data_IF_648038118230
#
_entry.id   IF_648038118230
#
_cell.length_a   1.000
_cell.length_b   1.000
_cell.length_c   1.000
_cell.angle_alpha   90.00
_cell.angle_beta   90.00
_cell.angle_gamma   90.00
#
_symmetry.space_group_name_H-M   'P 1'
#
loop_
_entity.id
_entity.type
_entity.pdbx_description
1 polymer ?
#
# COMPACT_ATOMS: atom_id res chain seq x y z
N UNK A 1 17.10 3.63 1.19
CA UNK A 1 18.12 2.15 1.00
C UNK A 1 18.10 1.68 -0.77
N UNK A 2 19.10 2.08 -1.27
CA UNK A 2 19.50 1.12 -2.59
C UNK A 2 18.74 1.59 -3.84
N UNK A 3 17.65 1.96 -4.10
CA UNK A 3 17.26 2.44 -5.53
C UNK A 3 18.11 3.90 -5.57
N UNK A 4 18.21 4.55 -4.81
CA UNK A 4 18.79 5.73 -4.67
C UNK A 4 20.41 5.81 -5.52
N UNK A 5 20.93 4.71 -5.19
CA UNK A 5 22.59 4.44 -5.51
C UNK A 5 22.86 3.68 -6.94
N UNK A 6 21.51 2.25 -6.74
CA UNK A 6 21.50 1.61 -7.12
C UNK A 6 20.78 0.98 -8.68
N UNK A 7 19.61 1.83 -8.53
CA UNK A 7 18.11 1.93 -9.34
C UNK A 7 19.07 1.78 -11.05
N UNK A 8 19.57 1.87 -11.57
CA UNK A 8 19.81 1.10 -12.75
C UNK A 8 20.41 -0.23 -12.81
N UNK A 9 21.29 -0.52 -11.92
CA UNK A 9 21.67 -2.24 -11.76
C UNK A 9 19.55 -2.32 -11.45
N UNK A 10 19.11 -2.23 -10.94
CA UNK A 10 17.96 -3.03 -10.11
C UNK A 10 17.03 -2.83 -11.09
N UNK A 11 16.67 -2.00 -11.63
CA UNK A 11 15.71 -2.18 -12.81
C UNK A 11 16.48 -2.70 -14.07
N UNK A 12 17.59 -2.75 -14.33
CA UNK A 12 17.80 -3.76 -15.42
C UNK A 12 17.54 -5.09 -14.98
N UNK A 13 18.10 -5.80 -13.70
CA UNK A 13 17.14 -6.82 -12.93
C UNK A 13 15.68 -6.98 -12.79
N UNK A 14 15.12 -5.85 -13.00
CA UNK A 14 13.90 -6.24 -12.93
C UNK A 14 13.48 -6.06 -14.04
N UNK A 15 14.03 -5.56 -15.42
CA UNK A 15 13.51 -5.92 -17.10
C UNK A 15 14.25 -7.42 -17.22
N UNK A 16 15.37 -8.16 -16.67
CA UNK A 16 15.36 -9.23 -17.40
C UNK A 16 14.49 -9.88 -16.50
N UNK A 17 13.74 -10.04 -15.17
CA UNK A 17 12.28 -10.74 -15.18
C UNK A 17 11.50 -10.71 -15.51
N UNK A 18 11.49 -9.48 -16.30
CA UNK A 18 10.01 -9.30 -16.89
C UNK A 18 9.35 -8.53 -16.70
N UNK A 19 9.57 -7.61 -15.41
CA UNK A 19 8.69 -7.00 -14.73
C UNK A 19 7.72 -5.86 -16.29
N UNK A 20 6.31 -5.49 -16.15
CA UNK A 20 5.72 -4.96 -17.03
C UNK A 20 5.42 -3.43 -16.60
N UNK A 21 5.11 -3.72 -14.44
CA UNK A 21 5.13 -2.56 -13.86
C UNK A 21 5.62 -2.22 -12.80
N UNK A 22 6.36 -1.46 -12.49
CA UNK A 22 7.26 -1.41 -10.97
C UNK A 22 6.78 -0.36 -10.24
N UNK A 23 6.37 -0.52 -8.99
CA UNK A 23 5.64 0.34 -7.66
C UNK A 23 6.74 1.37 -6.77
N UNK A 24 6.44 2.25 -6.82
CA UNK A 24 7.77 3.16 -6.07
C UNK A 24 6.88 4.26 -5.32
N UNK A 25 7.28 4.87 -4.19
CA UNK A 25 6.94 5.93 -3.92
C UNK A 25 7.99 7.32 -3.98
N UNK A 26 6.81 7.79 -4.05
CA UNK A 26 7.85 9.54 -3.90
C UNK A 26 8.00 10.31 -2.59
N UNK A 27 9.69 10.09 -1.61
CA UNK A 27 9.57 11.04 -0.60
C UNK A 27 9.58 12.57 -0.69
N UNK A 28 8.49 12.67 -0.11
CA UNK A 28 7.92 14.43 -0.10
C UNK A 28 8.84 15.25 0.47
N UNK A 29 9.80 15.02 1.57
CA UNK A 29 10.96 15.58 1.95
C UNK A 29 11.96 15.73 0.64
N UNK A 30 12.26 14.86 -0.29
CA UNK A 30 13.39 15.50 -1.28
C UNK A 30 12.39 16.18 -2.41
N UNK A 31 11.26 16.02 -2.43
CA UNK A 31 11.14 17.74 -3.70
C UNK A 31 10.37 18.72 -2.75
N UNK A 32 10.24 18.92 -1.90
CA UNK A 32 9.75 19.69 -0.20
C UNK A 32 10.36 19.12 0.89
N UNK A 33 11.46 20.03 1.16
CA UNK A 33 12.59 19.33 2.46
C UNK A 33 11.76 19.78 3.66
N UNK A 34 10.90 20.72 3.65
CA UNK A 34 10.16 21.28 5.18
C UNK A 34 8.69 20.91 4.49
N UNK A 35 8.33 21.04 3.20
CA UNK A 35 7.05 20.11 2.93
C UNK A 35 6.03 21.69 3.19
N UNK A 36 6.51 22.64 3.54
CA UNK A 36 5.78 24.21 3.28
C UNK A 36 6.38 25.16 2.39
N UNK A 37 7.55 24.79 2.21
CA UNK A 37 8.30 25.42 0.65
C UNK A 37 7.40 26.02 -0.47
N UNK A 38 7.38 27.19 -1.42
CA UNK A 38 6.87 27.80 -2.28
C UNK A 38 7.71 27.11 -3.35
N UNK A 39 8.79 27.07 -3.66
CA UNK A 39 9.62 26.03 -4.65
C UNK A 39 10.60 24.89 -4.62
N UNK A 40 10.18 23.74 -5.25
CA UNK A 40 10.32 22.93 -5.25
C UNK A 40 11.92 22.53 -5.31
N UNK A 41 12.39 21.38 -4.82
CA UNK A 41 13.78 21.11 -4.85
C UNK A 41 14.08 20.32 -6.39
N UNK A 42 14.32 20.88 -6.77
CA UNK A 42 15.02 20.40 -8.59
C UNK A 42 16.17 19.10 -8.23
N UNK A 43 16.82 19.15 -7.61
CA UNK A 43 18.07 17.90 -7.53
C UNK A 43 16.61 16.62 -7.55
N UNK A 44 15.74 17.07 -6.21
CA UNK A 44 14.91 15.75 -6.25
C UNK A 44 14.15 15.31 -7.27
N UNK A 45 13.35 16.16 -8.08
CA UNK A 45 12.98 15.96 -9.04
C UNK A 45 13.51 15.54 -10.15
N UNK A 46 14.63 15.66 -10.47
CA UNK A 46 15.38 15.34 -11.56
C UNK A 46 15.76 14.12 -11.34
N UNK A 47 15.82 13.39 -9.87
CA UNK A 47 16.20 12.52 -9.57
C UNK A 47 15.32 10.71 -9.55
N UNK A 48 14.11 11.68 -9.56
CA UNK A 48 12.60 10.40 -9.80
C UNK A 48 12.43 10.75 -11.48
N UNK A 49 12.44 11.84 -11.91
CA UNK A 49 12.89 11.81 -13.53
C UNK A 49 13.74 10.72 -14.22
N UNK A 50 14.86 10.83 -13.57
CA UNK A 50 15.82 9.71 -14.23
C UNK A 50 15.55 8.47 -14.07
N UNK A 51 14.96 7.80 -12.88
CA UNK A 51 14.44 6.93 -12.24
C UNK A 51 13.44 6.15 -13.37
N UNK A 52 11.95 6.96 -13.33
CA UNK A 52 11.33 6.58 -14.36
C UNK A 52 11.91 6.76 -15.83
N UNK A 53 12.72 7.38 -16.32
CA UNK A 53 13.20 7.34 -17.72
C UNK A 53 13.85 5.97 -17.70
N UNK A 54 14.46 5.64 -17.27
CA UNK A 54 15.37 4.08 -16.51
C UNK A 54 13.60 2.92 -16.78
N UNK A 55 13.39 3.03 -16.04
CA UNK A 55 11.98 2.21 -16.43
C UNK A 55 11.28 2.20 -17.86
N UNK A 56 11.02 3.05 -18.25
CA UNK A 56 10.35 3.57 -19.34
C UNK A 56 11.34 2.72 -20.69
N UNK A 57 12.97 2.83 -20.15
CA UNK A 57 14.04 2.42 -21.19
C UNK A 57 13.51 0.82 -21.84
N UNK A 58 13.43 0.40 -20.29
CA UNK A 58 12.96 -1.47 -19.98
C UNK A 58 11.16 -1.36 -20.97
N UNK A 59 10.78 -0.66 -20.73
CA UNK A 59 9.20 -0.83 -21.24
C UNK A 59 8.92 -1.44 -19.88
N UNK A 60 8.83 -0.61 -18.68
CA UNK A 60 8.29 -0.68 -17.39
C UNK A 60 8.01 0.76 -17.05
N UNK A 61 6.22 0.32 -16.85
CA UNK A 61 5.38 1.09 -16.39
C UNK A 61 5.61 1.73 -14.70
N UNK A 62 5.82 2.59 -14.71
CA UNK A 62 6.12 3.64 -13.18
C UNK A 62 4.48 3.30 -12.64
N UNK A 63 4.58 3.04 -11.36
CA UNK A 63 3.47 3.19 -10.55
C UNK A 63 3.76 3.59 -9.27
N UNK A 64 3.23 4.90 -9.24
CA UNK A 64 3.75 6.04 -8.25
C UNK A 64 3.11 6.33 -7.15
N UNK A 65 3.21 6.03 -6.10
CA UNK A 65 2.72 6.50 -4.52
C UNK A 65 2.94 7.58 -4.16
N UNK A 66 2.49 8.80 -4.25
CA UNK A 66 2.64 10.27 -3.64
C UNK A 66 3.22 10.39 -2.28
N UNK A 67 2.29 9.84 -1.39
CA UNK A 67 2.76 9.41 -0.05
C UNK A 67 2.82 8.34 0.77
N UNK A 68 4.05 7.70 0.58
CA UNK A 68 4.38 6.29 1.90
C UNK A 68 4.50 6.45 3.19
N UNK A 69 3.68 6.97 4.00
CA UNK A 69 3.97 7.15 5.73
C UNK A 69 5.28 8.15 5.50
N UNK A 70 5.96 9.02 4.87
CA UNK A 70 6.59 10.10 4.71
C UNK A 70 6.59 11.30 5.04
N UNK A 71 5.45 11.90 5.90
CA UNK A 71 5.42 13.47 6.14
C UNK A 71 6.37 14.02 6.34
N UNK A 72 6.61 15.60 6.11
CA UNK A 72 8.10 15.95 6.54
C UNK A 72 8.10 16.41 7.80
N UNK A 73 8.86 16.29 8.86
CA UNK A 73 9.26 16.13 10.43
C UNK A 73 8.49 17.90 10.57
N UNK A 74 9.12 18.63 9.88
CA UNK A 74 8.76 20.15 9.63
C UNK A 74 7.29 20.65 9.99
N UNK A 75 6.38 19.55 9.02
CA UNK A 75 5.02 20.01 9.02
C UNK A 75 4.49 19.04 9.81
N UNK A 76 4.84 17.94 10.61
CA UNK A 76 4.47 17.68 12.01
C UNK A 76 4.66 18.65 13.06
N UNK A 77 5.71 19.29 12.93
CA UNK A 77 6.57 19.82 14.52
C UNK A 77 5.70 21.32 14.50
N UNK A 78 5.59 21.68 13.09
CA UNK A 78 4.85 23.15 13.34
C UNK A 78 3.56 23.25 12.95
N UNK A 79 2.57 22.29 11.95
CA UNK A 79 1.58 22.03 11.76
C UNK A 79 0.50 20.90 12.44
N UNK A 80 1.33 19.99 13.38
CA UNK A 80 1.00 19.06 14.32
C UNK A 80 0.30 17.79 12.88
N UNK A 81 0.56 17.89 11.57
CA UNK A 81 0.93 16.90 10.72
C UNK A 81 -0.50 17.01 10.03
N UNK A 82 -1.41 15.81 9.62
CA UNK A 82 -3.09 16.21 8.93
C UNK A 82 -3.63 16.80 9.93
N UNK A 83 -3.63 16.65 10.98
CA UNK A 83 -5.01 17.26 12.04
C UNK A 83 -5.12 18.89 11.89
N UNK A 84 -4.25 19.35 10.85
CA UNK A 84 -4.21 20.63 10.48
C UNK A 84 -4.66 21.25 9.05
N UNK A 85 -5.46 21.43 8.45
CA UNK A 85 -6.27 21.65 7.08
C UNK A 85 -5.04 22.04 5.94
N UNK A 86 -4.29 22.81 6.67
CA UNK A 86 -3.35 23.82 5.68
C UNK A 86 -2.32 22.24 4.76
N UNK A 87 -2.38 21.65 5.66
CA UNK A 87 -1.84 20.39 4.99
C UNK A 87 -2.31 20.16 3.43
N UNK A 88 -3.77 20.30 3.05
CA UNK A 88 -4.61 20.07 2.43
C UNK A 88 -3.59 20.61 0.68
N UNK A 89 -3.61 22.03 1.27
CA UNK A 89 -2.61 23.02 0.40
C UNK A 89 -1.47 22.78 -0.20
N UNK A 90 -0.34 22.04 0.99
CA UNK A 90 0.86 21.71 0.75
C UNK A 90 0.61 20.63 -0.39
N UNK A 91 -0.15 19.74 -0.08
CA UNK A 91 -0.44 18.43 -0.66
C UNK A 91 -0.75 18.84 -2.41
N UNK A 92 -1.72 19.39 -2.38
CA UNK A 92 -1.99 20.26 -4.08
C UNK A 92 -1.13 20.93 -4.59
N UNK A 93 -0.28 21.58 -3.70
CA UNK A 93 1.30 21.64 -4.20
C UNK A 93 2.05 20.92 -4.61
N UNK A 94 2.26 19.62 -3.77
CA UNK A 94 3.16 18.51 -4.19
C UNK A 94 2.84 18.31 -5.53
N UNK A 95 1.12 17.69 -5.30
CA UNK A 95 0.43 17.13 -6.61
C UNK A 95 0.99 17.89 -7.59
N UNK A 96 0.72 19.27 -8.03
CA UNK A 96 0.83 19.87 -9.18
C UNK A 96 2.11 19.74 -9.68
N UNK A 97 3.35 20.22 -8.57
CA UNK A 97 4.37 19.51 -9.30
C UNK A 97 4.85 18.47 -10.03
N UNK A 98 4.62 17.30 -8.88
CA UNK A 98 4.49 16.03 -9.95
C UNK A 98 3.83 15.90 -10.55
N UNK A 99 2.73 16.10 -11.05
CA UNK A 99 1.70 15.78 -12.47
C UNK A 99 2.24 16.75 -13.48
N UNK A 100 2.74 17.85 -13.32
CA UNK A 100 2.96 18.78 -14.48
C UNK A 100 4.86 18.05 -14.61
N UNK A 101 5.62 17.80 -14.09
CA UNK A 101 6.65 17.25 -14.00
C UNK A 101 6.79 15.92 -15.04
N UNK A 102 5.97 15.12 -14.54
CA UNK A 102 6.36 13.95 -15.05
C UNK A 102 5.35 13.37 -16.30
N UNK A 103 4.16 14.67 -16.47
CA UNK A 103 3.05 14.27 -17.22
C UNK A 103 3.46 12.88 -18.44
N UNK A 104 4.48 12.92 -19.17
CA UNK A 104 4.44 11.98 -19.92
C UNK A 104 5.48 10.81 -19.50
N UNK A 105 5.83 10.54 -18.16
CA UNK A 105 6.38 9.04 -17.72
C UNK A 105 5.89 8.41 -16.87
N UNK A 106 4.98 9.17 -16.08
CA UNK A 106 4.17 8.23 -15.30
C UNK A 106 2.41 8.15 -15.32
N UNK A 107 1.87 7.63 -15.73
CA UNK A 107 0.18 7.53 -15.94
C UNK A 107 -0.28 7.23 -14.74
N UNK A 108 0.41 6.38 -13.66
CA UNK A 108 -0.65 5.54 -12.88
C UNK A 108 -0.25 6.09 -11.42
N UNK A 109 -0.84 6.41 -10.75
CA UNK A 109 -0.51 7.25 -9.01
C UNK A 109 -1.55 6.80 -8.06
N UNK A 110 -1.45 6.79 -6.88
CA UNK A 110 -1.73 6.29 -6.26
C UNK A 110 -1.35 7.85 -4.98
N UNK A 111 -2.55 8.33 -4.34
CA UNK A 111 -3.09 9.37 -3.48
C UNK A 111 -1.78 9.27 -2.12
N UNK A 112 -2.32 8.35 -1.25
CA UNK A 112 -1.93 7.75 0.15
C UNK A 112 -1.63 6.37 0.12
N UNK A 113 -0.47 5.50 0.50
CA UNK A 113 -0.83 4.59 0.92
C UNK A 113 -1.33 4.05 1.77
N UNK A 114 -2.34 3.10 2.03
CA UNK A 114 -2.54 2.56 3.30
C UNK A 114 -3.17 3.00 3.89
N UNK A 115 -4.14 4.25 3.80
CA UNK A 115 -4.79 5.72 4.08
C UNK A 115 -5.38 5.11 5.45
N UNK A 116 -6.42 3.66 5.69
CA UNK A 116 -6.94 3.18 6.77
C UNK A 116 -5.65 3.41 7.54
N UNK A 117 -4.49 3.11 7.81
CA UNK A 117 -3.22 3.07 8.49
C UNK A 117 -3.57 3.98 9.26
N UNK A 118 -4.28 5.08 9.77
CA UNK A 118 -4.01 6.12 10.10
C UNK A 118 -4.73 5.64 11.60
N UNK A 119 -5.30 4.92 11.82
CA UNK A 119 -6.52 4.13 13.13
C UNK A 119 -5.66 3.81 13.56
N UNK A 120 -4.31 2.75 13.00
CA UNK A 120 -3.48 2.21 13.76
C UNK A 120 -2.02 2.44 14.00
N UNK A 121 -1.73 3.42 12.91
CA UNK A 121 -0.28 3.56 12.83
C UNK A 121 -0.25 5.13 13.00
N UNK A 122 -1.07 6.27 13.60
CA UNK A 122 -1.25 7.30 13.16
C UNK A 122 -0.31 8.44 12.94
N UNK A 123 0.62 8.21 13.41
CA UNK A 123 2.32 8.67 13.53
C UNK A 123 2.82 8.42 12.06
N UNK A 124 2.39 7.08 11.58
CA UNK A 124 3.06 6.89 9.75
C UNK A 124 2.32 7.24 9.24
N UNK A 125 0.27 7.11 9.40
CA UNK A 125 -0.16 7.22 8.41
C UNK A 125 -0.32 9.13 7.99
N UNK A 126 -0.51 9.79 9.51
CA UNK A 126 -0.81 11.25 9.06
C UNK A 126 0.23 11.86 9.60
N UNK A 127 1.72 11.85 10.04
CA UNK A 127 2.09 12.60 11.18
C UNK A 127 1.43 13.15 12.67
N UNK A 128 0.72 12.10 13.34
CA UNK A 128 -0.07 12.63 14.23
C UNK A 128 0.81 12.08 15.34
N UNK A 129 0.94 13.34 16.36
CA UNK A 129 1.35 13.32 17.75
C UNK A 129 0.41 13.61 18.47
N UNK A 130 -0.04 13.28 19.53
CA UNK A 130 -0.49 13.23 20.63
C UNK A 130 -0.48 14.24 21.99
N UNK A 131 -1.08 14.95 22.21
CA UNK A 131 -0.89 15.80 23.72
C UNK A 131 -1.95 14.54 24.55
N UNK A 132 -1.33 14.89 25.79
CA UNK A 132 -1.43 14.23 27.38
C UNK A 132 -3.39 13.43 27.08
N UNK A 133 -3.68 15.11 27.08
CA UNK A 133 -5.14 14.60 27.10
C UNK A 133 -5.74 14.81 25.88
N UNK A 134 -5.23 14.59 24.76
CA UNK A 134 -5.95 14.93 23.30
C UNK A 134 -6.47 13.72 22.81
N UNK A 135 -8.03 13.98 22.59
CA UNK A 135 -9.05 12.80 22.02
C UNK A 135 -8.68 12.33 20.68
N UNK A 136 -7.02 11.17 21.13
CA UNK A 136 -6.73 10.25 19.60
C UNK A 136 -7.76 9.87 18.26
N UNK A 137 -8.93 9.63 18.79
CA UNK A 137 -9.77 8.98 17.98
C UNK A 137 -10.74 10.33 17.39
N UNK A 138 -11.38 11.70 17.91
CA UNK A 138 -11.58 12.63 17.31
C UNK A 138 -9.82 12.79 16.29
N UNK A 139 -9.15 13.47 17.01
CA UNK A 139 -7.57 13.78 15.47
C UNK A 139 -7.34 12.94 14.99
N UNK A 140 -7.87 11.59 14.86
CA UNK A 140 -7.47 10.29 13.63
C UNK A 140 -8.69 10.71 12.57
N UNK A 141 -9.93 11.00 12.95
CA UNK A 141 -10.89 10.98 11.73
C UNK A 141 -11.15 12.28 11.12
N UNK A 142 -10.65 13.70 11.57
CA UNK A 142 -10.36 15.25 11.47
C UNK A 142 -9.30 14.74 10.35
N UNK A 143 -8.15 14.38 10.85
CA UNK A 143 -7.01 13.85 10.08
C UNK A 143 -7.28 12.88 8.75
N UNK A 144 -8.18 12.26 8.88
CA UNK A 144 -8.63 11.50 8.02
C UNK A 144 -9.43 12.28 6.58
N UNK A 145 -10.41 12.89 7.32
CA UNK A 145 -10.71 13.82 6.56
C UNK A 145 -10.18 14.65 5.28
N UNK A 146 -8.91 15.14 6.10
CA UNK A 146 -8.24 16.42 5.08
C UNK A 146 -7.49 15.21 4.29
N UNK A 147 -7.14 13.91 4.34
CA UNK A 147 -6.53 13.44 3.92
C UNK A 147 -7.39 12.87 2.46
N UNK A 148 -8.75 12.30 2.90
CA UNK A 148 -9.72 12.20 1.97
C UNK A 148 -10.20 13.54 0.85
N UNK A 149 -10.05 14.62 1.59
CA UNK A 149 -10.21 15.63 0.47
C UNK A 149 -8.89 15.94 -0.20
N UNK A 150 -7.73 16.32 0.45
CA UNK A 150 -6.25 16.17 -0.33
C UNK A 150 -5.98 14.97 -1.55
N UNK A 151 -7.01 14.03 -1.35
CA UNK A 151 -7.06 12.84 -2.47
C UNK A 151 -7.77 13.55 -3.49
N UNK A 152 -8.79 13.44 -3.21
CA UNK A 152 -10.03 14.26 -4.12
C UNK A 152 -9.28 15.60 -5.18
N UNK A 153 -8.91 16.30 -4.01
CA UNK A 153 -8.24 17.26 -5.21
C UNK A 153 -6.78 17.12 -5.97
N UNK A 154 -6.10 15.76 -5.88
CA UNK A 154 -5.22 14.96 -6.50
C UNK A 154 -5.50 14.84 -7.70
N UNK A 155 -6.86 14.23 -7.58
CA UNK A 155 -7.55 13.37 -8.78
C UNK A 155 -7.82 14.52 -9.87
N UNK A 156 -8.51 15.44 -9.23
CA UNK A 156 -8.89 16.80 -9.56
C UNK A 156 -7.64 17.18 -10.70
N UNK A 157 -6.74 17.71 -9.72
CA UNK A 157 -5.55 18.35 -10.64
C UNK A 157 -4.75 17.42 -11.98
N UNK A 158 -4.89 16.11 -11.33
CA UNK A 158 -4.26 15.30 -12.33
C UNK A 158 -4.86 14.98 -13.78
N UNK A 159 -6.10 14.97 -13.23
CA UNK A 159 -6.67 14.86 -14.91
C UNK A 159 -6.99 16.26 -15.31
N UNK A 160 -6.96 17.42 -14.92
CA UNK A 160 -6.53 18.42 -15.31
C UNK A 160 -5.57 19.05 -16.20
N UNK A 161 -4.22 18.44 -15.31
CA UNK A 161 -2.92 18.29 -16.35
C UNK A 161 -2.66 17.43 -17.35
N UNK A 162 -3.55 16.17 -17.35
CA UNK A 162 -2.85 14.81 -18.03
C UNK A 162 -4.47 14.09 -17.95
N UNK A 163 -5.15 14.34 -18.52
CA UNK A 163 -6.55 13.24 -18.84
C UNK A 163 -6.64 11.84 -18.78
N UNK A 164 -5.28 11.50 -18.90
CA UNK A 164 -5.00 10.20 -19.56
C UNK A 164 -4.19 9.63 -18.16
N UNK A 165 -4.31 10.29 -16.79
CA UNK A 165 -3.94 9.90 -15.58
C UNK A 165 -4.61 9.44 -14.98
N UNK A 166 -4.04 7.92 -14.84
CA UNK A 166 -5.23 7.00 -13.65
C UNK A 166 -4.84 7.16 -12.20
N UNK A 167 -5.79 7.49 -10.98
CA UNK A 167 -5.52 8.10 -10.03
C UNK A 167 -6.21 6.71 -9.39
N UNK A 168 -5.42 6.27 -8.20
CA UNK A 168 -5.99 4.95 -7.23
C UNK A 168 -6.17 5.43 -5.78
N UNK A 169 -7.14 4.88 -5.41
CA UNK A 169 -6.93 4.79 -4.20
C UNK A 169 -6.26 3.68 -3.47
N UNK A 170 -5.75 3.72 -1.75
CA UNK A 170 -4.77 2.55 -1.47
C UNK A 170 -5.13 2.04 -0.08
N UNK A 171 -5.60 0.98 0.28
CA UNK A 171 -5.98 0.43 1.94
C UNK A 171 -5.04 -0.78 1.94
N UNK A 172 -4.61 -1.28 3.30
CA UNK A 172 -4.52 -2.28 4.03
C UNK A 172 -6.00 -3.37 4.06
N UNK A 173 -6.13 -3.99 2.90
CA UNK A 173 -6.78 -4.91 3.02
C UNK A 173 -6.65 -6.05 3.65
N UNK A 174 -7.83 -6.78 3.99
CA UNK A 174 -8.39 -8.27 4.51
C UNK A 174 -9.72 -8.14 5.09
N UNK A 175 -10.26 -9.31 4.89
CA UNK A 175 -11.62 -8.80 5.65
C UNK A 175 -11.41 -9.70 7.05
N UNK A 176 -12.37 -9.26 7.79
CA UNK A 176 -12.73 -9.69 8.90
C UNK A 176 -13.54 -11.55 8.82
N UNK A 177 -13.37 -12.34 9.00
CA UNK A 177 -13.92 -13.57 9.75
C UNK A 177 -14.53 -13.39 10.74
N UNK A 178 -15.85 -13.76 11.14
CA UNK A 178 -16.12 -13.95 12.41
C UNK A 178 -15.64 -15.55 12.69
N UNK A 179 -15.49 -15.51 14.02
CA UNK A 179 -14.63 -17.00 14.21
C UNK A 179 -15.69 -17.65 14.83
N UNK A 180 -17.18 -17.69 15.24
CA UNK A 180 -17.88 -18.25 14.91
C UNK A 180 -19.16 -17.71 13.89
N UNK A 181 -19.92 -18.05 14.07
CA UNK A 181 -21.88 -18.54 13.10
C UNK A 181 -22.48 -17.40 14.43
N UNK A 182 -22.11 -17.76 15.61
CA UNK A 182 -22.93 -16.52 16.26
C UNK A 182 -23.35 -15.24 15.74
N UNK A 183 -24.39 -14.88 16.29
CA UNK A 183 -24.98 -13.34 14.86
C UNK A 183 -23.68 -12.12 15.83
N UNK A 184 -23.73 -12.05 16.77
CA UNK A 184 -22.40 -11.22 17.57
C UNK A 184 -21.48 -11.08 17.10
N UNK A 185 -20.52 -12.56 16.89
CA UNK A 185 -19.40 -12.55 16.20
C UNK A 185 -19.14 -12.02 14.10
N UNK A 186 -20.53 -12.01 13.70
CA UNK A 186 -20.93 -11.63 12.46
C UNK A 186 -20.99 -10.33 12.47
N UNK A 187 -21.39 -9.59 13.46
CA UNK A 187 -21.91 -8.12 13.43
C UNK A 187 -20.60 -7.69 13.52
N UNK A 188 -19.46 -8.23 14.92
CA UNK A 188 -18.54 -7.34 14.89
C UNK A 188 -17.63 -7.53 13.75
N UNK A 189 -17.42 -8.32 12.65
CA UNK A 189 -16.77 -8.15 11.76
C UNK A 189 -17.35 -7.13 10.58
N UNK A 190 -18.24 -7.38 10.71
CA UNK A 190 -18.86 -6.85 9.80
C UNK A 190 -18.78 -4.98 10.32
N UNK A 191 -18.55 -4.49 11.21
CA UNK A 191 -18.51 -3.32 11.94
C UNK A 191 -16.55 -2.94 11.74
N UNK A 192 -15.75 -4.33 11.93
CA UNK A 192 -14.55 -3.99 11.88
C UNK A 192 -14.32 -3.90 10.20
N UNK A 193 -15.18 -4.29 9.32
CA UNK A 193 -15.08 -4.10 7.35
C UNK A 193 -15.36 -2.66 7.30
N UNK A 194 -16.52 -2.26 8.03
CA UNK A 194 -16.93 -0.59 7.24
C UNK A 194 -16.14 0.02 8.02
N UNK A 195 -15.25 0.11 9.16
CA UNK A 195 -14.01 1.06 9.91
C UNK A 195 -13.27 1.29 8.64
N UNK A 196 -12.61 0.18 8.31
CA UNK A 196 -11.72 0.33 7.13
C UNK A 196 -12.45 0.51 5.65
N UNK A 197 -13.42 0.00 5.19
CA UNK A 197 -14.07 0.43 3.91
C UNK A 197 -14.75 1.54 3.89
N UNK A 198 -14.83 2.34 5.22
CA UNK A 198 -15.14 3.80 4.97
C UNK A 198 -14.29 4.44 4.01
N UNK A 199 -12.58 4.75 4.34
CA UNK A 199 -12.27 5.29 3.66
C UNK A 199 -11.75 4.86 1.67
N UNK A 200 -12.43 4.05 1.48
CA UNK A 200 -12.41 3.62 -0.07
C UNK A 200 -13.99 3.62 -0.22
N UNK A 201 -14.81 4.07 0.62
CA UNK A 201 -16.07 4.35 0.16
C UNK A 201 -16.12 5.84 -0.35
N UNK A 202 -15.31 6.79 0.57
CA UNK A 202 -15.59 7.89 0.34
C UNK A 202 -14.91 8.41 -0.94
N UNK A 203 -13.57 8.07 -1.00
CA UNK A 203 -12.32 7.74 -2.38
C UNK A 203 -13.19 7.48 -3.40
N UNK A 204 -13.89 6.42 -4.14
CA UNK A 204 -15.02 5.73 -5.15
C UNK A 204 -15.72 6.26 -4.94
N UNK A 205 -16.55 6.41 -4.26
CA UNK A 205 -18.43 7.10 -3.97
C UNK A 205 -18.30 8.33 -4.24
N UNK A 206 -17.62 9.37 -3.47
CA UNK A 206 -17.50 10.73 -3.26
C UNK A 206 -17.85 11.23 -1.98
N UNK A 207 -18.89 10.68 -1.13
CA UNK A 207 -19.19 11.16 -0.18
C UNK A 207 -19.23 10.06 1.27
N UNK A 208 -19.36 10.20 2.50
CA UNK A 208 -19.63 9.51 3.49
C UNK A 208 -21.06 8.27 3.33
N UNK A 209 -20.32 7.76 3.49
CA UNK A 209 -21.50 6.42 3.61
C UNK A 209 -22.65 6.49 5.25
N UNK A 210 -24.18 6.39 4.63
CA UNK A 210 -24.71 6.79 6.55
C UNK A 210 -24.33 6.01 7.28
N UNK A 211 -23.98 4.36 7.23
CA UNK A 211 -23.10 3.81 8.62
C UNK A 211 -22.22 4.61 9.29
N UNK A 212 -21.07 5.31 8.70
CA UNK A 212 -20.21 6.24 9.05
C UNK A 212 -20.43 7.43 9.72
N UNK A 213 -21.52 8.24 8.87
CA UNK A 213 -22.22 9.15 10.09
C UNK A 213 -22.86 9.02 11.17
N UNK A 214 -23.29 7.58 10.90
CA UNK A 214 -23.42 7.24 12.54
C UNK A 214 -23.07 6.73 13.60
N UNK A 215 -21.73 6.39 12.93
CA UNK A 215 -20.92 6.14 13.69
C UNK A 215 -20.22 7.50 14.29
N UNK A 216 -19.95 8.57 13.90
CA UNK A 216 -19.61 9.75 13.76
C UNK A 216 -20.07 10.36 14.83
N UNK A 217 -21.60 10.52 14.89
CA UNK A 217 -22.69 10.75 16.10
C UNK A 217 -22.89 10.02 17.12
N UNK A 218 -22.25 8.60 16.82
CA UNK A 218 -22.73 7.54 18.41
C UNK A 218 -21.03 7.83 18.90
N UNK A 219 -19.96 8.03 18.65
CA UNK A 219 -18.89 8.05 18.88
C UNK A 219 -18.26 9.58 19.20
N UNK A 220 -19.24 10.41 19.00
CA UNK A 220 -19.09 12.19 19.56
C UNK A 220 -18.00 12.50 18.76
N UNK A 221 -17.60 11.93 17.25
CA UNK A 221 -16.91 12.83 16.73
C UNK A 221 -16.92 13.60 15.45
N UNK A 222 -16.49 15.05 15.87
CA UNK A 222 -17.15 16.05 15.29
C UNK A 222 -15.92 16.82 14.23
N UNK A 223 -16.17 17.06 13.40
CA UNK A 223 -15.36 17.85 11.96
C UNK A 223 -16.13 18.61 11.05
N UNK A 224 -15.91 19.76 10.83
CA UNK A 224 -16.69 20.32 9.50
C UNK A 224 -16.48 20.10 8.11
N UNK A 225 -17.74 19.48 7.25
CA UNK A 225 -17.55 19.28 6.36
C UNK A 225 -17.90 20.38 5.47
N UNK A 226 -17.16 20.65 4.85
CA UNK A 226 -17.50 22.01 4.07
C UNK A 226 -18.61 22.11 2.92
N UNK A 227 -19.42 22.62 2.40
CA UNK A 227 -19.80 22.57 0.70
C UNK A 227 -18.76 22.68 0.09
N UNK A 228 -17.74 22.93 -0.08
CA UNK A 228 -16.83 22.72 -0.98
C UNK A 228 -16.01 21.42 -0.88
N UNK A 229 -16.02 20.78 0.31
CA UNK A 229 -15.53 19.42 0.71
C UNK A 229 -16.23 18.61 -0.12
N UNK A 230 -17.67 18.51 0.29
CA UNK A 230 -18.73 17.89 -0.46
C UNK A 230 -18.48 17.61 -1.66
N UNK A 231 -18.23 18.84 -2.06
CA UNK A 231 -18.32 18.62 -3.84
C UNK A 231 -17.01 18.59 -4.92
N UNK A 232 -15.95 18.65 -3.81
CA UNK A 232 -14.63 17.90 -4.48
C UNK A 232 -14.48 16.49 -4.58
N UNK A 233 -15.26 15.91 -3.02
CA UNK A 233 -15.66 14.44 -2.72
C UNK A 233 -16.50 14.02 -4.13
N UNK A 234 -17.13 14.71 -4.29
CA UNK A 234 -18.19 13.93 -5.49
C UNK A 234 -18.15 13.91 -6.99
N UNK A 235 -17.27 14.78 -7.32
CA UNK A 235 -16.90 15.05 -8.15
C UNK A 235 -15.36 14.27 -8.82
N UNK A 236 -14.47 14.50 -7.69
CA UNK A 236 -13.34 13.44 -8.10
C UNK A 236 -12.81 12.44 -7.45
N UNK A 237 -13.60 11.54 -7.32
CA UNK A 237 -13.51 10.10 -7.18
C UNK A 237 -12.08 9.64 -7.74
N UNK A 238 -11.57 8.51 -7.04
CA UNK A 238 -10.71 7.70 -7.90
C UNK A 238 -10.79 6.75 -9.06
N UNK A 239 -9.96 6.53 -10.02
CA UNK A 239 -10.63 6.28 -10.92
C UNK A 239 -10.06 4.31 -10.85
N UNK A 240 -9.27 3.87 -10.13
CA UNK A 240 -8.91 2.57 -9.57
C UNK A 240 -8.89 2.22 -7.91
N UNK A 241 -9.34 0.92 -7.94
CA UNK A 241 -9.14 0.44 -6.33
C UNK A 241 -7.42 0.26 -5.71
N UNK A 242 -6.71 0.44 -5.20
CA UNK A 242 -5.20 -0.63 -5.32
C UNK A 242 -5.81 -0.92 -3.36
N UNK A 243 -4.84 -2.31 -3.20
CA UNK A 243 -4.66 -2.70 -1.80
C UNK A 243 -3.35 -3.75 -2.01
N UNK A 244 -3.23 -3.71 -0.53
CA UNK A 244 -2.30 -4.24 -0.25
C UNK A 244 -3.06 -5.80 0.96
N UNK A 245 -2.52 -7.04 0.62
CA UNK A 245 -3.59 -8.38 1.02
C UNK A 245 -2.07 -8.65 1.47
N UNK A 246 -1.97 -9.28 2.71
CA UNK A 246 -0.86 -9.70 3.05
C UNK A 246 -1.58 -11.22 4.11
N UNK A 247 -2.81 -10.98 5.01
CA UNK A 247 -3.35 -12.20 5.70
C UNK A 247 -5.29 -11.34 5.58
N UNK A 248 -6.17 -12.62 5.72
CA UNK A 248 -7.20 -12.44 6.44
C UNK A 248 -7.25 -11.67 7.88
N UNK A 249 -8.63 -11.83 8.20
CA UNK A 249 -8.16 -11.62 9.76
C UNK A 249 -9.59 -11.74 10.35
N UNK A 250 -9.92 -12.49 11.57
CA UNK A 250 -10.62 -13.02 12.83
C UNK A 250 -10.88 -12.03 13.74
N UNK A 251 -11.88 -12.33 14.22
CA UNK A 251 -12.55 -11.53 15.26
C UNK A 251 -13.90 -11.76 16.12
N UNK A 252 -13.88 -12.47 17.39
CA UNK A 252 -14.52 -12.81 18.15
C UNK A 252 -15.18 -12.22 19.42
N UNK A 253 -16.68 -12.00 19.76
CA UNK A 253 -16.55 -11.63 21.27
C UNK A 253 -16.74 -12.32 22.23
N UNK A 254 -16.21 -13.74 22.04
CA UNK A 254 -15.76 -14.55 23.21
C UNK A 254 -14.91 -14.45 23.88
N UNK A 255 -14.83 -14.31 25.65
CA UNK A 255 -13.02 -14.51 25.80
C UNK A 255 -12.75 -15.73 26.21
N UNK A 256 -11.33 -15.25 26.33
CA UNK A 256 -10.47 -16.61 26.51
C UNK A 256 -10.12 -17.53 25.22
N UNK A 257 -10.20 -17.02 23.80
CA UNK A 257 -9.73 -17.25 22.26
C UNK A 257 -8.74 -16.45 22.37
N UNK A 258 -7.51 -17.57 21.77
CA UNK A 258 -6.01 -16.87 21.35
C UNK A 258 -6.10 -16.15 20.56
N UNK A 259 -5.03 -14.92 20.89
CA UNK A 259 -5.40 -13.89 19.74
C UNK A 259 -4.08 -14.24 18.89
N UNK A 260 -3.52 -13.01 17.96
CA UNK A 260 -2.65 -13.08 16.73
C UNK A 260 -2.72 -11.91 16.21
N UNK A 261 -1.29 -11.51 16.23
CA UNK A 261 -0.71 -10.24 15.30
C UNK A 261 0.16 -10.20 14.16
N UNK A 262 -0.88 -9.80 12.85
CA UNK A 262 -0.45 -10.09 11.50
C UNK A 262 -0.64 -8.48 11.12
N UNK A 263 0.63 -8.18 10.77
CA UNK A 263 0.88 -6.61 9.91
C UNK A 263 0.52 -5.12 10.53
N UNK A 264 0.99 -5.31 11.70
CA UNK A 264 -0.02 -4.39 12.71
C UNK A 264 -1.12 -4.27 13.27
N UNK A 265 -1.57 -5.59 12.35
CA UNK A 265 -3.16 -5.87 13.33
C UNK A 265 -3.54 -6.91 14.57
N UNK A 266 -4.12 -6.31 15.85
CA UNK A 266 -4.45 -7.78 16.06
C UNK A 266 -5.69 -8.31 16.45
N UNK A 267 -5.58 -9.17 16.39
CA UNK A 267 -6.76 -10.35 15.60
C UNK A 267 -7.12 -11.50 16.75
N UNK A 268 -8.15 -12.19 16.40
CA UNK A 268 -8.49 -13.46 16.80
C UNK A 268 -7.52 -14.21 16.17
N UNK A 269 -6.77 -15.43 16.58
CA UNK A 269 -6.23 -16.20 15.25
C UNK A 269 -7.31 -17.32 14.66
N UNK A 270 -7.49 -17.40 13.28
CA UNK A 270 -8.59 -18.26 12.27
C UNK A 270 -8.12 -19.75 12.88
N UNK A 271 -8.71 -20.80 13.67
CA UNK A 271 -7.74 -21.96 13.93
C UNK A 271 -7.60 -22.86 12.48
N UNK A 272 -8.40 -22.40 11.70
CA UNK A 272 -8.18 -23.02 10.06
C UNK A 272 -7.20 -22.54 9.07
N UNK A 273 -6.22 -21.34 9.57
CA UNK A 273 -4.93 -20.86 8.78
C UNK A 273 -3.72 -21.37 9.40
N UNK A 274 -2.65 -21.70 8.27
CA UNK A 274 -1.23 -21.79 8.91
C UNK A 274 -0.77 -20.10 9.21
N UNK A 275 0.25 -20.16 10.02
CA UNK A 275 0.80 -19.06 10.11
C UNK A 275 2.72 -19.31 9.38
N UNK A 276 2.80 -17.86 8.78
CA UNK A 276 4.57 -17.86 8.82
C UNK A 276 5.12 -17.36 10.37
N UNK A 277 6.51 -18.03 9.87
CA UNK A 277 7.71 -17.70 10.81
C UNK A 277 6.96 -16.41 12.04
N UNK A 278 6.97 -15.14 11.07
CA UNK A 278 5.97 -13.96 11.71
C UNK A 278 4.85 -14.04 12.40
N UNK A 279 4.02 -14.97 12.38
CA UNK A 279 3.15 -15.34 13.12
C UNK A 279 2.08 -14.72 11.98
N UNK A 280 1.89 -14.53 10.40
CA UNK A 280 0.95 -13.90 9.63
C UNK A 280 0.36 -15.43 9.39
N UNK A 281 -0.96 -15.31 9.22
CA UNK A 281 -1.93 -16.06 9.00
C UNK A 281 -1.82 -15.84 6.84
N UNK A 282 -1.37 -17.47 6.27
CA UNK A 282 -1.52 -17.35 4.79
C UNK A 282 -2.80 -17.73 4.62
N UNK A 283 -3.56 -17.04 3.95
CA UNK A 283 -5.03 -17.10 3.03
C UNK A 283 -5.01 -17.05 1.96
N UNK A 284 -4.81 -18.02 0.83
CA UNK A 284 -4.95 -16.98 -0.23
C UNK A 284 -6.35 -17.15 -0.93
N UNK A 285 -7.53 -17.91 -0.01
CA UNK A 285 -8.81 -17.65 -0.65
C UNK A 285 -9.15 -15.94 0.18
N UNK A 286 -8.97 -15.82 1.30
CA UNK A 286 -9.23 -14.44 1.77
C UNK A 286 -8.57 -13.41 0.36
N UNK A 287 -7.41 -13.73 -0.45
CA UNK A 287 -7.15 -12.62 -0.88
C UNK A 287 -8.47 -12.44 -2.58
N UNK A 288 -9.01 -13.73 -2.71
CA UNK A 288 -10.25 -14.41 -3.62
C UNK A 288 -11.79 -12.99 -3.48
N UNK A 289 -11.77 -13.75 -1.70
CA UNK A 289 -13.16 -12.37 -1.13
C UNK A 289 -12.61 -11.51 -0.92
N UNK A 290 -11.45 -10.88 -0.82
CA UNK A 290 -11.54 -9.49 -0.34
C UNK A 290 -11.78 -8.80 -1.96
N UNK A 291 -11.20 -9.50 -2.92
CA UNK A 291 -11.03 -9.03 -4.82
C UNK A 291 -12.88 -8.93 -4.78
N UNK A 292 -13.27 -9.91 -5.05
CA UNK A 292 -14.92 -9.77 -5.17
C UNK A 292 -15.42 -8.90 -3.90
N UNK A 293 -15.18 -8.91 -2.74
CA UNK A 293 -16.01 -7.47 -2.06
C UNK A 293 -15.91 -6.90 -2.09
N UNK A 294 -14.17 -6.24 -2.76
CA UNK A 294 -14.28 -4.63 -3.16
C UNK A 294 -14.30 -4.50 -4.76
N UNK A 295 -14.58 -5.02 -5.50
CA UNK A 295 -15.26 -5.26 -6.97
C UNK A 295 -16.79 -5.36 -7.03
N UNK A 296 -17.65 -6.07 -6.03
CA UNK A 296 -19.11 -5.73 -6.12
C UNK A 296 -19.36 -4.70 -5.46
N UNK A 297 -18.34 -3.79 -4.60
CA UNK A 297 -18.72 -2.93 -3.70
C UNK A 297 -18.81 -1.18 -4.67
N UNK A 298 -17.47 -1.54 -5.44
CA UNK A 298 -17.42 -0.53 -6.51
C UNK A 298 -17.81 -0.53 -7.40
N UNK A 299 -17.09 -1.46 -8.15
CA UNK A 299 -17.62 -1.56 -9.84
C UNK A 299 -16.60 -1.11 -10.45
N UNK A 300 -15.29 -0.41 -9.92
CA UNK A 300 -14.03 -0.24 -9.95
C UNK A 300 -12.91 -1.36 -10.27
N UNK A 301 -11.91 -0.97 -11.37
CA UNK A 301 -10.68 -2.01 -11.97
C UNK A 301 -9.94 -1.56 -10.60
N UNK A 302 -9.51 -3.39 -10.15
CA UNK A 302 -8.46 -3.53 -8.75
C UNK A 302 -7.35 -3.33 -9.63
N UNK A 303 -6.34 -3.07 -8.50
CA UNK A 303 -4.87 -3.23 -8.87
C UNK A 303 -3.96 -3.67 -7.20
N UNK A 304 -3.76 -4.98 -7.34
CA UNK A 304 -2.78 -5.82 -5.76
C UNK A 304 -1.25 -4.72 -6.12
N UNK A 305 -1.23 -3.86 -5.08
CA UNK A 305 0.03 -3.46 -5.28
C UNK A 305 0.97 -3.63 -3.81
N UNK A 306 0.43 -4.47 -2.99
CA UNK A 306 1.42 -5.51 -2.23
C UNK A 306 1.00 -6.60 -1.57
N UNK A 307 1.68 -7.69 -2.02
CA UNK A 307 1.39 -9.00 -1.72
C UNK A 307 3.26 -9.69 -1.60
N UNK A 308 2.94 -10.52 -0.25
CA UNK A 308 4.38 -11.05 0.18
C UNK A 308 4.33 -11.84 1.41
N UNK A 309 5.62 -12.12 1.18
CA UNK A 309 5.90 -13.13 2.97
C UNK A 309 7.45 -12.75 2.67
N UNK A 310 7.82 -12.16 4.13
CA UNK A 310 9.15 -11.81 4.97
C UNK A 310 9.21 -13.09 5.63
N UNK A 311 10.84 -13.82 5.39
CA UNK A 311 11.22 -14.34 6.01
C UNK A 311 13.24 -14.32 5.72
N UNK A 312 13.54 -15.69 6.97
CA UNK A 312 15.46 -15.45 6.91
C UNK A 312 15.54 -16.11 5.85
N UNK A 313 16.34 -15.68 4.62
CA UNK A 313 17.13 -15.97 3.57
C UNK A 313 18.59 -16.36 3.93
N UNK A 314 18.87 -17.45 3.43
CA UNK A 314 20.46 -17.71 4.26
C UNK A 314 21.04 -17.94 2.39
N UNK A 315 22.08 -16.96 2.39
CA UNK A 315 22.86 -17.14 1.42
C UNK A 315 24.08 -18.10 1.09
N UNK A 316 23.63 -19.03 0.32
CA UNK A 316 24.71 -20.43 0.27
C UNK A 316 26.04 -19.57 -0.82
N UNK A 317 27.08 -20.44 -0.38
CA UNK A 317 28.42 -20.14 -0.54
C UNK A 317 28.54 -20.58 -1.87
N UNK A 318 28.41 -21.19 -2.33
CA UNK A 318 28.26 -21.27 -4.13
C UNK A 318 26.61 -21.29 -4.78
N UNK A 319 27.11 -20.95 -5.71
CA UNK A 319 25.94 -20.79 -6.66
C UNK A 319 25.02 -22.48 -7.12
N UNK A 320 23.81 -22.11 -7.27
CA UNK A 320 23.44 -23.70 -7.62
C UNK A 320 22.19 -23.45 -8.40
N UNK A 321 22.25 -23.69 -9.45
CA UNK A 321 21.26 -23.74 -11.06
C UNK A 321 21.21 -22.14 -11.28
N UNK A 322 21.92 -21.65 -10.91
CA UNK A 322 21.76 -20.22 -11.02
C UNK A 322 21.63 -19.34 -9.77
N UNK A 323 21.35 -19.48 -8.99
CA UNK A 323 20.61 -18.88 -7.21
C UNK A 323 21.40 -18.90 -6.61
N UNK A 324 21.61 -18.06 -5.75
CA UNK A 324 22.30 -18.44 -4.09
C UNK A 324 21.83 -18.35 -2.99
N UNK A 325 20.13 -17.94 -2.84
CA UNK A 325 18.86 -18.39 -2.42
C UNK A 325 18.12 -19.48 -2.87
N UNK A 326 17.89 -20.45 -1.83
CA UNK A 326 16.56 -21.29 -2.21
C UNK A 326 15.20 -20.96 -1.48
N UNK A 327 14.82 -20.55 -2.05
CA UNK A 327 13.63 -19.52 -1.25
C UNK A 327 12.06 -20.15 -1.87
N UNK A 328 12.16 -21.49 -2.04
CA UNK A 328 10.86 -22.35 -1.69
C UNK A 328 9.08 -21.92 -1.53
N UNK A 329 9.32 -21.09 -0.07
CA UNK A 329 8.34 -20.91 0.50
C UNK A 329 7.83 -19.87 0.05
N UNK A 330 8.68 -19.07 -0.28
CA UNK A 330 8.11 -18.24 -1.51
C UNK A 330 7.45 -18.00 -2.87
N UNK A 331 8.14 -18.92 -3.00
CA UNK A 331 7.47 -19.49 -4.91
C UNK A 331 5.53 -19.98 -4.34
N UNK A 332 5.90 -21.31 -2.68
CA UNK A 332 4.78 -21.77 -2.82
C UNK A 332 3.54 -20.75 -2.08
N UNK A 333 4.12 -19.50 -1.57
CA UNK A 333 3.22 -18.54 -1.06
C UNK A 333 2.37 -17.92 -2.52
N UNK A 334 3.39 -17.31 -2.75
CA UNK A 334 3.05 -16.82 -4.58
C UNK A 334 1.92 -17.45 -5.28
N UNK A 335 2.59 -18.25 -5.35
CA UNK A 335 1.91 -19.36 -6.45
C UNK A 335 0.43 -19.46 -5.65
N UNK A 336 0.08 -19.86 -4.73
CA UNK A 336 -1.08 -19.79 -4.22
C UNK A 336 -2.14 -18.79 -4.04
N UNK A 337 -1.85 -17.32 -3.70
CA UNK A 337 -2.38 -16.21 -4.04
C UNK A 337 -2.47 -15.84 -5.48
N UNK A 338 -1.40 -16.32 -6.61
CA UNK A 338 -1.57 -16.10 -8.25
C UNK A 338 -2.41 -16.61 -8.66
N UNK A 339 -2.94 -18.16 -8.02
CA UNK A 339 -4.13 -19.03 -8.40
C UNK A 339 -5.31 -18.42 -7.67
N UNK A 340 -5.31 -17.87 -6.84
CA UNK A 340 -6.62 -17.15 -6.07
C UNK A 340 -6.77 -16.19 -6.65
N UNK A 341 -6.41 -15.28 -7.18
CA UNK A 341 -6.91 -13.87 -7.65
C UNK A 341 -6.88 -14.28 -9.22
N UNK A 342 -6.26 -15.11 -9.80
CA UNK A 342 -6.87 -15.34 -11.37
C UNK A 342 -8.25 -16.02 -11.48
N UNK A 343 -8.33 -16.91 -10.93
CA UNK A 343 -9.71 -17.25 -10.41
C UNK A 343 -10.72 -15.66 -10.00
N UNK A 344 -10.00 -15.47 -9.26
CA UNK A 344 -10.97 -13.89 -9.26
C UNK A 344 -11.56 -13.44 -10.39
N UNK A 345 -10.28 -13.36 -11.31
CA UNK A 345 -10.31 -12.75 -12.63
C UNK A 345 -11.30 -13.74 -13.52
N UNK A 346 -11.09 -14.92 -13.82
CA UNK A 346 -11.64 -15.67 -14.66
C UNK A 346 -12.84 -16.32 -14.18
N UNK A 347 -13.53 -16.57 -13.34
CA UNK A 347 -14.27 -17.38 -12.58
C UNK A 347 -15.42 -16.38 -11.69
N UNK A 348 -14.95 -15.19 -11.55
CA UNK A 348 -15.60 -14.37 -10.65
C UNK A 348 -16.07 -12.88 -11.69
N UNK A 349 -15.25 -13.13 -12.42
CA UNK A 349 -15.49 -11.53 -13.56
C UNK A 349 -14.80 -10.68 -12.62
N UNK A 350 -13.95 -10.64 -12.25
CA UNK A 350 -13.36 -9.07 -11.49
C UNK A 350 -12.32 -8.44 -12.51
N UNK A 351 -12.26 -7.08 -12.90
CA UNK A 351 -11.21 -6.50 -13.92
C UNK A 351 -10.02 -6.56 -12.95
N UNK A 352 -9.13 -6.91 -13.18
CA UNK A 352 -7.84 -6.66 -12.13
C UNK A 352 -6.73 -6.13 -13.30
N UNK A 353 -6.41 -4.62 -12.91
CA UNK A 353 -5.10 -3.93 -13.48
C UNK A 353 -3.88 -4.66 -13.65
N UNK A 354 -3.49 -5.31 -12.47
CA UNK A 354 -2.27 -5.88 -12.36
C UNK A 354 -2.42 -6.50 -10.70
N UNK A 355 -0.33 -7.38 -10.73
CA UNK A 355 -0.22 -7.51 -9.26
C UNK A 355 1.10 -6.81 -9.74
N UNK A 356 1.28 -6.39 -8.01
CA UNK A 356 2.67 -6.39 -8.01
C UNK A 356 2.96 -6.50 -6.37
N UNK A 357 3.93 -7.75 -6.32
CA UNK A 357 4.44 -8.24 -5.13
C UNK A 357 5.34 -7.01 -4.33
N UNK A 358 5.19 -7.08 -2.71
CA UNK A 358 5.99 -6.26 -2.15
C UNK A 358 7.53 -6.71 -1.53
N UNK A 359 8.46 -5.76 -2.00
CA UNK A 359 9.79 -5.80 -1.93
C UNK A 359 10.09 -7.25 -3.06
N UNK A 360 10.10 -7.04 -4.64
CA UNK A 360 10.80 -7.55 -5.32
C UNK A 360 12.39 -7.19 -5.24
N UNK A 361 12.95 -6.18 -4.56
CA UNK A 361 14.40 -6.92 -4.44
C UNK A 361 14.24 -6.77 -2.62
N UNK A 362 15.16 -7.15 -1.71
CA UNK A 362 15.17 -7.24 -0.43
C UNK A 362 15.53 -5.55 0.33
N UNK A 363 14.57 -5.69 0.90
CA UNK A 363 14.80 -4.22 1.28
C UNK A 363 14.52 -3.74 3.41
N UNK A 364 14.74 -3.17 3.81
CA UNK A 364 14.76 -2.86 5.26
C UNK A 364 13.21 -3.33 5.63
N UNK A 365 12.78 -3.77 5.99
CA UNK A 365 11.40 -4.29 6.84
C UNK A 365 10.71 -2.96 7.70
N UNK A 366 9.71 -2.61 6.86
CA UNK A 366 8.78 -1.47 7.36
C UNK A 366 8.22 -1.86 9.01
N UNK A 367 7.68 -2.84 9.24
CA UNK A 367 7.30 -3.34 10.35
C UNK A 367 8.50 -3.15 11.43
N UNK A 368 9.50 -3.86 11.75
CA UNK A 368 10.29 -4.28 12.27
C UNK A 368 11.85 -3.47 12.56
N UNK A 369 12.12 -2.84 11.13
CA UNK A 369 12.95 -1.75 10.57
C UNK A 369 13.95 -3.14 10.46
N UNK A 370 14.29 -3.85 9.86
CA UNK A 370 15.61 -5.31 9.57
C UNK A 370 15.23 -5.33 8.37
N UNK A 371 16.80 -6.10 8.02
CA UNK A 371 16.90 -6.82 6.93
C UNK A 371 17.06 -8.10 6.88
N UNK A 372 17.10 -8.44 7.90
CA UNK A 372 16.71 -9.86 8.07
C UNK A 372 15.57 -10.58 7.88
N UNK A 373 14.30 -9.97 7.66
CA UNK A 373 12.89 -10.16 6.85
C UNK A 373 12.84 -9.84 5.72
N UNK A 374 13.46 -10.55 4.81
CA UNK A 374 13.16 -10.97 3.70
C UNK A 374 12.23 -11.20 2.74
N UNK A 375 12.42 -9.80 1.76
CA UNK A 375 10.73 -10.42 0.84
C UNK A 375 11.34 -9.93 -0.60
N UNK A 376 12.52 -9.96 -1.22
CA UNK A 376 12.21 -9.91 -2.25
C UNK A 376 12.73 -10.85 -3.30
N UNK A 377 12.95 -10.64 -4.76
CA UNK A 377 12.96 -11.90 -5.48
C UNK A 377 14.64 -11.88 -5.82
N UNK A 378 15.47 -10.84 -4.94
CA UNK A 378 16.41 -10.49 -5.47
C UNK A 378 17.39 -10.21 -4.00
N UNK A 379 18.33 -11.11 -3.34
CA UNK A 379 19.06 -10.92 -2.64
C UNK A 379 19.68 -9.46 -2.68
N UNK A 380 19.98 -9.02 -1.71
CA UNK A 380 20.65 -8.00 -1.39
C UNK A 380 21.67 -8.08 -0.04
N UNK A 381 22.91 -8.32 0.26
CA UNK A 381 24.13 -8.41 1.10
C UNK A 381 24.44 -7.38 2.04
N UNK A 382 23.32 -7.32 2.42
CA UNK A 382 23.05 -6.24 3.45
C UNK A 382 22.51 -6.80 5.19
N UNK A 383 23.23 -6.66 6.17
CA UNK A 383 22.88 -7.05 7.66
C UNK A 383 22.21 -6.01 8.15
N UNK A 384 21.52 -6.37 9.27
CA UNK A 384 20.66 -5.49 10.66
C UNK A 384 22.30 -4.99 10.88
N UNK A 385 23.54 -4.91 11.43
CA UNK A 385 24.36 -4.35 12.07
C UNK A 385 24.89 -3.37 11.10
N UNK A 386 24.84 -3.41 9.85
CA UNK A 386 25.24 -2.39 8.51
C UNK A 386 26.26 -3.16 8.01
N UNK A 387 26.84 -4.59 8.02
CA UNK A 387 27.74 -5.11 7.16
C UNK A 387 26.80 -5.42 6.08
N UNK A 388 27.70 -5.89 5.36
CA UNK A 388 27.72 -6.65 3.93
C UNK A 388 28.05 -5.74 2.50
N UNK A 389 28.47 -6.53 1.29
CA UNK A 389 28.74 -5.94 0.26
C UNK A 389 28.04 -5.04 -0.89
N UNK A 390 26.59 -5.23 -0.26
CA UNK A 390 25.22 -4.28 -0.94
C UNK A 390 25.31 -5.21 -2.43
N UNK A 391 26.27 -6.31 -2.39
CA UNK A 391 26.01 -7.65 -4.02
C UNK A 391 24.36 -7.76 -3.98
N UNK A 392 24.09 -7.78 -5.23
CA UNK A 392 22.87 -8.60 -5.52
C UNK A 392 22.76 -9.98 -6.37
N UNK A 393 22.17 -10.87 -5.47
CA UNK A 393 21.92 -12.28 -6.19
C UNK A 393 20.90 -12.69 -6.21
N UNK A 394 20.47 -13.09 -7.24
CA UNK A 394 19.08 -13.74 -7.77
C UNK A 394 18.84 -15.22 -6.57
N UNK A 395 17.45 -14.70 -6.30
CA UNK A 395 16.92 -16.08 -5.67
C UNK A 395 16.15 -17.23 -6.57
N UNK A 396 15.90 -18.03 -6.01
CA UNK A 396 15.43 -19.62 -7.07
C UNK A 396 14.14 -18.92 -7.18
N UNK A 397 13.36 -18.02 -6.86
CA UNK A 397 11.64 -17.28 -7.10
C UNK A 397 11.95 -16.42 -8.02
N UNK A 398 13.26 -15.91 -8.29
CA UNK A 398 13.53 -14.72 -9.27
C UNK A 398 13.38 -15.56 -10.73
N UNK A 399 13.47 -16.55 -10.99
CA UNK A 399 13.43 -17.67 -12.70
C UNK A 399 12.15 -18.07 -12.16
N UNK A 400 11.96 -18.64 -11.39
CA UNK A 400 10.27 -18.69 -11.54
C UNK A 400 9.02 -18.03 -11.62
N UNK A 401 9.63 -16.55 -11.18
CA UNK A 401 8.46 -15.49 -11.39
C UNK A 401 8.75 -15.09 -12.65
N UNK A 402 10.25 -15.07 -13.37
CA UNK A 402 10.23 -14.52 -14.75
C UNK A 402 9.55 -15.46 -15.34
N UNK A 403 9.66 -16.93 -15.17
CA UNK A 403 8.41 -17.73 -16.16
C UNK A 403 7.07 -17.30 -16.06
N UNK A 404 6.72 -17.04 -14.78
CA UNK A 404 5.10 -16.53 -14.75
C UNK A 404 4.61 -15.30 -15.23
N UNK A 405 5.75 -14.11 -15.17
CA UNK A 405 5.36 -13.22 -15.88
C UNK A 405 5.36 -13.75 -17.72
N UNK A 406 6.22 -14.67 -17.82
CA UNK A 406 6.32 -14.29 -19.58
C UNK A 406 5.31 -15.46 -19.88
N UNK A 407 4.57 -16.22 -19.44
CA UNK A 407 3.52 -16.79 -19.29
C UNK A 407 2.37 -16.57 -19.22
N UNK A 408 2.00 -15.42 -18.59
CA UNK A 408 0.96 -14.47 -18.09
C UNK A 408 0.21 -15.50 -16.65
N UNK A 409 0.87 -15.89 -15.91
CA UNK A 409 -0.27 -16.91 -15.18
C UNK A 409 0.11 -17.91 -15.04
N UNK A 410 0.16 -18.36 -16.75
CA UNK A 410 -0.44 -19.90 -16.88
C UNK A 410 0.82 -20.95 -16.35
N UNK A 411 2.23 -20.58 -16.41
CA UNK A 411 2.82 -21.73 -15.47
C UNK A 411 3.16 -20.92 -14.31
N UNK A 412 2.61 -21.49 -13.38
CA UNK A 412 2.70 -21.41 -11.48
C UNK A 412 4.00 -23.11 -11.28
#
# INVERSE_FOLDING_TARGET
>A
MCIRDSYKEDIALFAEMGFKTFRMSIAWSRIFPKGDEEEPNEEGLKFYEDVFKECKKYGIEPLVTITHFDCPMHLIKTYGGWKNRKMIDFYKRLVTVLFTRYKNLVKYWITFNEINMILHLPFMGAGLHFEENEDQTQAKYVSAHHELVASAWATKIAHEINPDNMIGCMMAAGNYYPYSCMPEDVWAALGKDRENMMFIDVQARGYYPNYALKFFEREGIHFDISDEDREILKNHTVDFISFSYYSSRCITTQEGVGETIGNAFKGTKNPYLKSSEWGWQIDPLGLRITMNTLYDRYQKPLFIVENGLGANDVLLEEEVDGYRVSDDYRISYLKEHIKAFKAAVEEDGVDLLGFTPWGCIDLVSASTGEMAKRYGFIYVDRHNDGSGTMQRYKKKSFYWYKDVIASNGEKL
#
